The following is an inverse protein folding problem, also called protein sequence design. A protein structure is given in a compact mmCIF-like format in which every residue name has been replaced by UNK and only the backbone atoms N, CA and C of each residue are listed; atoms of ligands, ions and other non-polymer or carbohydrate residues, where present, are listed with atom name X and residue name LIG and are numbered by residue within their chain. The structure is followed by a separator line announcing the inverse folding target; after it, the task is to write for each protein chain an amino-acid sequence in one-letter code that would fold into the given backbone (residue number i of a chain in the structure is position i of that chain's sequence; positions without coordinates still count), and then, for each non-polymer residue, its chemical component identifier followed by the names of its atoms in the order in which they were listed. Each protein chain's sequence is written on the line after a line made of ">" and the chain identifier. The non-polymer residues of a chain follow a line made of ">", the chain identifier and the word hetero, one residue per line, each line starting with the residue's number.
data_IF_309149790930
#
_entry.id   IF_309149790930
#
_cell.length_a   1.000
_cell.length_b   1.000
_cell.length_c   1.000
_cell.angle_alpha   90.00
_cell.angle_beta   90.00
_cell.angle_gamma   90.00
#
_symmetry.space_group_name_H-M   'P 1'
#
loop_
_entity.id
_entity.type
_entity.pdbx_description
1 polymer ?
#
# COMPACT_ATOMS: atom_id res chain seq x y z
N UNK A 1 -6.10 8.88 -13.37
CA UNK A 1 -6.90 8.01 -12.05
C UNK A 1 -6.40 6.38 -12.96
N UNK A 2 -7.00 6.03 -13.68
CA UNK A 2 -7.03 4.61 -14.66
C UNK A 2 -5.34 4.56 -15.09
N UNK A 3 -4.38 5.93 -16.11
CA UNK A 3 -3.32 5.45 -16.09
C UNK A 3 -2.57 4.71 -15.18
N UNK A 4 -2.75 5.14 -13.95
CA UNK A 4 -1.48 4.69 -13.50
C UNK A 4 -1.44 3.35 -12.49
N UNK A 5 -2.77 2.68 -12.46
CA UNK A 5 -3.47 1.35 -12.12
C UNK A 5 -2.90 0.84 -13.37
N UNK A 6 -2.81 1.23 -14.81
CA UNK A 6 -2.37 0.17 -15.14
C UNK A 6 -1.46 0.51 -15.78
N UNK A 7 -0.49 1.12 -15.54
CA UNK A 7 0.98 1.25 -15.16
C UNK A 7 1.41 0.01 -13.79
N UNK A 8 1.12 0.23 -12.97
CA UNK A 8 1.03 -0.55 -12.34
C UNK A 8 0.71 -2.09 -11.94
N UNK A 9 -0.20 -2.21 -12.97
CA UNK A 9 -0.52 -3.65 -13.07
C UNK A 9 -0.03 -4.16 -13.86
N UNK A 10 0.50 -3.73 -14.91
CA UNK A 10 1.46 -4.22 -16.06
C UNK A 10 2.89 -4.26 -15.39
N UNK A 11 3.52 -3.15 -14.29
CA UNK A 11 4.70 -3.48 -13.81
C UNK A 11 5.04 -5.04 -12.82
N UNK A 12 3.70 -4.74 -11.80
CA UNK A 12 3.65 -6.04 -10.93
C UNK A 12 3.35 -7.26 -11.88
N UNK A 13 3.11 -7.27 -13.19
CA UNK A 13 2.75 -8.47 -13.84
C UNK A 13 3.52 -8.96 -14.79
N UNK A 14 4.75 -8.04 -14.95
CA UNK A 14 5.75 -7.99 -16.07
C UNK A 14 6.81 -9.17 -16.02
N UNK A 15 6.76 -10.17 -16.41
CA UNK A 15 7.84 -11.34 -16.74
C UNK A 15 9.09 -10.25 -16.79
N UNK A 16 9.26 -9.77 -17.74
CA UNK A 16 10.50 -8.49 -18.00
C UNK A 16 11.53 -7.88 -17.11
N UNK A 17 12.82 -7.99 -17.02
CA UNK A 17 13.35 -7.13 -16.04
C UNK A 17 12.65 -5.57 -16.08
N UNK A 18 12.77 -5.09 -14.65
CA UNK A 18 12.66 -3.99 -14.36
C UNK A 18 13.91 -3.00 -14.58
N UNK A 19 13.61 -2.15 -14.83
CA UNK A 19 14.90 -1.08 -15.38
C UNK A 19 14.87 -0.32 -13.86
N UNK A 20 15.58 0.65 -13.49
CA UNK A 20 15.81 1.26 -12.40
C UNK A 20 15.14 2.40 -12.16
N UNK A 21 14.75 2.69 -13.50
CA UNK A 21 13.55 4.36 -13.59
C UNK A 21 12.64 3.68 -13.44
N UNK A 22 11.68 2.58 -13.69
CA UNK A 22 10.93 1.62 -13.78
C UNK A 22 9.96 1.65 -12.13
N UNK A 23 11.02 1.15 -11.81
CA UNK A 23 11.42 0.74 -9.95
C UNK A 23 11.28 1.86 -9.44
N UNK A 24 12.18 3.14 -9.53
CA UNK A 24 11.95 4.46 -8.61
C UNK A 24 10.95 5.20 -8.91
N UNK A 25 10.00 5.27 -10.51
CA UNK A 25 8.78 5.46 -10.33
C UNK A 25 7.96 5.04 -9.43
N UNK A 26 7.93 3.51 -9.45
CA UNK A 26 7.15 2.35 -8.53
C UNK A 26 6.96 3.18 -6.93
N UNK A 27 8.43 3.16 -6.55
CA UNK A 27 8.37 3.76 -5.09
C UNK A 27 8.11 5.49 -4.78
N UNK A 28 8.26 6.25 -5.94
CA UNK A 28 7.33 7.66 -5.79
C UNK A 28 5.82 7.25 -5.57
N UNK A 29 5.01 6.60 -6.64
CA UNK A 29 3.88 6.36 -6.56
C UNK A 29 3.51 5.89 -5.71
N UNK A 30 4.26 5.19 -4.59
CA UNK A 30 3.88 4.60 -3.49
C UNK A 30 4.17 5.41 -2.35
N UNK A 31 5.12 6.13 -2.50
CA UNK A 31 5.17 7.04 -1.25
C UNK A 31 4.14 8.14 -1.41
N UNK A 32 3.68 8.88 -2.55
CA UNK A 32 2.81 9.74 -2.88
C UNK A 32 1.30 8.88 -1.92
N UNK A 33 0.90 7.89 -2.47
CA UNK A 33 -0.32 6.87 -1.36
C UNK A 33 -0.08 6.91 -0.35
N UNK A 34 1.05 6.79 0.24
CA UNK A 34 1.39 6.75 1.46
C UNK A 34 1.21 7.72 2.54
N UNK A 35 1.76 9.40 1.49
CA UNK A 35 1.69 10.62 2.08
C UNK A 35 0.14 10.58 2.34
N UNK A 36 -0.66 10.54 1.41
CA UNK A 36 -2.17 10.70 1.41
C UNK A 36 -2.74 9.64 2.45
N UNK A 37 -2.06 8.94 2.68
CA UNK A 37 -2.59 8.05 3.73
C UNK A 37 -2.37 8.51 5.56
N UNK A 38 -1.47 8.32 5.41
CA UNK A 38 -0.60 9.24 7.07
C UNK A 38 -1.79 10.02 7.94
N UNK A 39 -1.89 10.81 7.35
CA UNK A 39 -3.02 11.58 8.05
C UNK A 39 -4.47 10.97 8.34
N UNK A 40 -4.98 10.27 7.83
CA UNK A 40 -5.70 8.90 7.86
C UNK A 40 -5.40 7.67 9.01
N UNK A 41 -4.09 7.41 9.25
CA UNK A 41 -3.53 6.38 10.12
C UNK A 41 -3.52 7.16 11.73
N UNK A 42 -3.32 8.07 12.01
CA UNK A 42 -3.34 8.97 12.76
C UNK A 42 -4.78 9.01 13.38
N UNK A 43 -5.69 8.37 12.48
CA UNK A 43 -7.23 8.85 13.62
C UNK A 43 -7.86 7.03 13.69
N UNK A 44 -6.67 5.92 13.15
CA UNK A 44 -7.19 5.12 13.29
C UNK A 44 -6.48 4.54 14.19
N UNK A 45 -8.06 3.90 15.26
CA UNK A 45 -7.33 3.38 16.59
C UNK A 45 -7.24 1.94 16.81
N UNK A 46 -7.57 1.05 15.63
CA UNK A 46 -8.40 -0.69 15.47
C UNK A 46 -7.65 -0.86 14.22
N UNK A 47 -8.04 -2.24 14.33
CA UNK A 47 -7.66 -3.61 13.37
C UNK A 47 -9.00 -3.23 12.58
N UNK A 48 -8.71 -3.35 10.73
CA UNK A 48 -9.71 -3.12 9.96
C UNK A 48 -9.34 -4.20 9.05
N UNK A 49 -10.65 -4.76 7.90
CA UNK A 49 -10.27 -5.70 7.31
C UNK A 49 -11.26 -5.13 6.16
N UNK A 50 -10.47 -4.85 4.98
CA UNK A 50 -11.00 -4.20 3.96
C UNK A 50 -12.02 -5.31 2.78
N UNK A 51 -12.66 -6.01 3.28
CA UNK A 51 -12.71 -7.50 2.37
C UNK A 51 -13.28 -6.91 0.60
N UNK A 52 -12.22 -7.55 -0.34
CA UNK A 52 -12.60 -7.75 -1.44
C UNK A 52 -13.24 -8.39 -2.28
N UNK A 53 -14.51 -8.64 -2.98
CA UNK A 53 -15.23 -9.39 -4.03
C UNK A 53 -14.66 -10.17 -4.52
N UNK A 54 -13.55 -9.86 -4.84
CA UNK A 54 -12.83 -11.19 -6.00
C UNK A 54 -11.45 -11.39 -6.01
N UNK A 55 -10.92 -10.39 -4.67
CA UNK A 55 -9.41 -10.52 -4.22
C UNK A 55 -9.33 -11.08 -2.83
N UNK A 56 -8.05 -11.31 -2.27
CA UNK A 56 -7.93 -11.75 -1.05
C UNK A 56 -7.91 -10.39 -0.52
N UNK A 57 -8.73 -10.47 1.42
CA UNK A 57 -9.26 -9.32 2.12
C UNK A 57 -7.71 -9.21 2.35
N UNK A 58 -7.69 -7.64 2.71
CA UNK A 58 -6.76 -6.77 2.96
C UNK A 58 -7.08 -6.60 4.67
N UNK A 59 -6.04 -7.33 4.95
CA UNK A 59 -6.00 -6.41 6.76
C UNK A 59 -5.19 -4.98 6.90
N UNK A 60 -6.00 -4.53 8.05
CA UNK A 60 -4.73 -3.33 8.69
C UNK A 60 -4.59 -3.41 9.88
N UNK A 61 -3.58 -3.39 10.38
CA UNK A 61 -3.39 -3.93 11.72
C UNK A 61 -2.77 -2.71 12.68
N UNK A 62 -2.82 -2.62 13.54
CA UNK A 62 -2.25 -1.55 14.62
C UNK A 62 -1.68 -2.72 15.37
N UNK A 63 -0.01 -2.25 14.99
CA UNK A 63 0.57 -3.38 15.82
C UNK A 63 1.17 -2.34 17.50
N UNK A 64 1.89 -1.17 17.36
CA UNK A 64 2.20 -0.91 18.45
C UNK A 64 2.13 0.72 18.14
N UNK A 65 1.75 1.69 19.25
CA UNK A 65 1.86 2.70 19.37
C UNK A 65 3.09 3.62 20.34
N UNK A 66 3.33 4.22 19.89
CA UNK A 66 4.74 4.82 20.53
C UNK A 66 4.45 6.32 21.00
N UNK A 67 5.34 7.01 22.05
CA UNK A 67 5.04 8.93 21.92
C UNK A 67 4.77 9.46 20.68
N UNK A 68 5.78 9.04 19.80
CA UNK A 68 6.01 10.42 18.48
C UNK A 68 6.22 9.22 17.18
N UNK A 69 6.25 7.75 17.17
CA UNK A 69 5.99 6.86 16.55
C UNK A 69 4.47 5.64 16.39
N UNK A 70 4.18 5.33 15.60
CA UNK A 70 3.37 4.04 15.26
C UNK A 70 3.93 3.12 14.29
N UNK A 71 3.49 1.78 14.36
CA UNK A 71 3.64 0.57 13.46
C UNK A 71 2.80 -0.06 13.31
N UNK A 72 2.12 0.15 11.91
CA UNK A 72 0.88 -0.21 11.09
C UNK A 72 1.72 -1.71 9.99
N UNK A 73 0.57 -2.21 10.00
CA UNK A 73 0.63 -3.79 9.08
C UNK A 73 -0.49 -3.93 7.66
N UNK A 74 -0.25 -3.84 6.45
CA UNK A 74 -0.89 -4.05 5.71
C UNK A 74 -0.48 -5.29 5.00
N UNK A 75 -1.29 -6.58 5.22
CA UNK A 75 -1.18 -7.22 4.60
C UNK A 75 -2.56 -8.23 3.66
N UNK A 76 -2.21 -8.65 2.60
CA UNK A 76 -3.30 -9.76 2.33
C UNK A 76 -3.08 -10.96 3.06
N UNK A 77 -3.86 -11.45 3.66
CA UNK A 77 -3.91 -12.80 4.51
C UNK A 77 -3.85 -13.81 2.62
N UNK A 78 -2.84 -14.91 3.41
CA UNK A 78 -2.68 -15.41 2.11
C UNK A 78 -3.75 -17.30 2.12
#
# INVERSE_FOLDING_TARGET
>A
MDIEQHFLKSLYNQKEPKTYTQVSQLFELNYQKILKLMPLLKQTSDDYVIKHNSENDLHFIVEERFTHTDVFTLMHNY
#
